data_IF_089542202583
#
_entry.id   IF_089542202583
#
_cell.length_a   1.000
_cell.length_b   1.000
_cell.length_c   1.000
_cell.angle_alpha   90.00
_cell.angle_beta   90.00
_cell.angle_gamma   90.00
#
_symmetry.space_group_name_H-M   'P 1'
#
loop_
_entity.id
_entity.type
_entity.pdbx_description
1 polymer ?
#
# COMPACT_ATOMS: atom_id res chain seq x y z
N UNK A 1 -2.58 0.82 20.26
CA UNK A 1 -0.93 0.41 19.89
C UNK A 1 -1.45 -1.56 20.01
N UNK A 2 -1.81 -2.08 21.22
CA UNK A 2 -1.40 -3.56 21.28
C UNK A 2 -2.78 -4.02 20.56
N UNK A 3 -3.96 -3.81 19.89
CA UNK A 3 -4.36 -4.61 19.10
C UNK A 3 -3.77 -4.54 17.48
N UNK A 4 -2.77 -3.61 17.11
CA UNK A 4 -2.06 -3.55 16.35
C UNK A 4 -0.81 -4.74 16.08
N UNK A 5 -0.46 -4.69 17.56
CA UNK A 5 0.82 -5.53 17.68
C UNK A 5 0.44 -7.24 17.56
N UNK A 6 -1.25 -7.42 17.81
CA UNK A 6 -2.03 -8.27 17.93
C UNK A 6 -2.03 -9.12 16.49
N UNK A 7 -2.42 -7.84 15.81
CA UNK A 7 -3.16 -8.42 13.91
C UNK A 7 -1.25 -8.67 13.52
N UNK A 8 -0.04 -7.89 13.91
CA UNK A 8 1.14 -8.39 13.61
C UNK A 8 1.58 -9.68 13.71
N UNK A 9 1.49 -10.18 14.74
CA UNK A 9 2.17 -11.63 15.40
C UNK A 9 0.97 -12.49 15.10
N UNK A 10 -0.24 -12.19 13.80
CA UNK A 10 -0.57 -13.13 13.53
C UNK A 10 -0.03 -14.56 12.53
N UNK A 11 -0.48 -16.07 12.74
CA UNK A 11 0.45 -16.75 12.53
C UNK A 11 -0.25 -17.02 10.78
N UNK A 12 -1.34 -16.22 10.31
CA UNK A 12 -2.03 -16.27 8.87
C UNK A 12 -2.22 -15.33 8.78
N UNK A 13 -2.74 -15.19 7.51
CA UNK A 13 -2.69 -14.08 6.93
C UNK A 13 -4.67 -13.72 6.96
N UNK A 14 -5.65 -14.66 6.98
CA UNK A 14 -6.85 -14.73 7.31
C UNK A 14 -6.90 -14.43 8.65
N UNK A 15 -6.49 -14.62 9.58
CA UNK A 15 -6.67 -13.90 11.52
C UNK A 15 -6.06 -12.67 11.18
N UNK A 16 -5.09 -12.29 10.25
CA UNK A 16 -4.20 -11.03 9.98
C UNK A 16 -5.59 -10.27 9.43
N UNK A 17 -5.76 -10.65 8.50
CA UNK A 17 -6.91 -9.81 7.93
C UNK A 17 -8.17 -9.53 8.37
N UNK A 18 -8.60 -10.32 9.19
CA UNK A 18 -9.57 -10.34 10.15
C UNK A 18 -9.48 -9.39 11.46
N UNK A 19 -8.38 -9.24 12.09
CA UNK A 19 -7.85 -8.25 13.17
C UNK A 19 -7.81 -7.17 12.67
N UNK A 20 -6.89 -6.93 11.39
CA UNK A 20 -7.36 -5.14 10.71
C UNK A 20 -8.30 -4.79 9.99
N UNK A 21 -9.36 -5.49 9.61
CA UNK A 21 -11.15 -5.62 9.71
C UNK A 21 -11.28 -5.16 11.20
N UNK A 22 -11.55 -5.60 12.01
CA UNK A 22 -11.94 -4.23 13.19
C UNK A 22 -11.35 -3.33 13.77
N UNK A 23 -9.99 -3.30 13.44
CA UNK A 23 -9.04 -2.30 13.90
C UNK A 23 -9.51 -0.65 12.65
N UNK A 24 -9.87 -1.53 11.35
CA UNK A 24 -10.66 0.09 10.92
C UNK A 24 -12.01 0.19 10.81
N UNK A 25 -12.92 -0.42 11.94
CA UNK A 25 -13.61 -0.28 12.34
C UNK A 25 -13.58 0.64 13.19
N UNK A 26 -12.97 0.08 14.37
CA UNK A 26 -12.83 1.76 15.26
C UNK A 26 -11.96 2.24 15.07
N UNK A 27 -11.45 2.55 13.65
CA UNK A 27 -10.27 3.64 13.38
C UNK A 27 -11.77 4.75 12.74
N UNK A 28 -12.59 3.81 12.18
CA UNK A 28 -14.02 4.43 11.33
C UNK A 28 -14.73 5.19 12.20
N UNK A 29 -14.88 4.54 13.51
CA UNK A 29 -15.95 4.88 14.19
C UNK A 29 -15.20 6.40 14.89
N UNK A 30 -13.70 6.13 15.78
CA UNK A 30 -13.13 7.70 16.10
C UNK A 30 -12.63 8.60 15.36
N UNK A 31 -12.43 7.92 13.77
CA UNK A 31 -12.57 9.45 12.74
C UNK A 31 -10.79 10.27 13.28
N UNK A 32 -10.04 10.07 13.36
CA UNK A 32 -8.90 10.65 13.72
C UNK A 32 -8.57 11.52 12.80
N UNK A 33 -8.39 11.10 11.63
CA UNK A 33 -8.60 11.49 10.06
C UNK A 33 -9.57 10.72 9.05
N UNK A 34 -9.72 11.58 8.05
CA UNK A 34 -10.91 11.33 7.08
C UNK A 34 -10.13 11.20 5.46
N UNK A 35 -10.01 9.75 5.43
CA UNK A 35 -9.79 9.27 4.09
C UNK A 35 -10.18 9.50 2.63
N UNK A 36 -9.77 10.66 1.72
CA UNK A 36 -10.43 11.34 1.04
C UNK A 36 -10.20 10.33 -0.55
N UNK A 37 -8.92 9.68 -0.67
CA UNK A 37 -9.03 9.04 -1.98
C UNK A 37 -8.33 7.99 -1.78
N UNK A 38 -7.96 6.65 -2.56
CA UNK A 38 -6.92 5.75 -2.81
C UNK A 38 -6.51 6.11 -4.24
N UNK A 39 -5.42 6.61 -4.07
CA UNK A 39 -4.65 7.50 -5.12
C UNK A 39 -3.79 6.27 -6.08
N UNK A 40 -4.17 5.85 -7.56
CA UNK A 40 -3.46 5.70 -8.91
C UNK A 40 -2.14 6.14 -9.37
N UNK A 41 -1.20 5.61 -9.41
CA UNK A 41 0.02 6.51 -9.90
C UNK A 41 -0.07 6.41 -11.01
N UNK A 42 -0.22 7.53 -11.70
CA UNK A 42 -0.66 7.91 -13.65
C UNK A 42 0.69 8.39 -13.53
N UNK A 43 1.51 7.76 -14.91
CA UNK A 43 2.82 7.60 -15.09
C UNK A 43 3.12 7.82 -16.54
N UNK A 44 4.01 9.26 -16.92
CA UNK A 44 4.04 9.47 -18.28
C UNK A 44 5.68 8.92 -18.75
N UNK A 45 5.55 7.78 -19.54
CA UNK A 45 6.57 7.40 -20.23
C UNK A 45 7.29 7.37 -21.53
N UNK A 46 8.87 7.72 -21.65
CA UNK A 46 8.90 7.96 -23.02
C UNK A 46 9.38 6.52 -24.00
N UNK A 47 8.14 6.52 -25.21
CA UNK A 47 8.32 5.03 -26.26
C UNK A 47 10.01 4.59 -26.31
N UNK A 48 11.31 4.95 -25.73
CA UNK A 48 12.37 4.84 -26.03
C UNK A 48 12.69 4.02 -24.61
N UNK A 49 11.92 4.17 -23.51
CA UNK A 49 12.13 3.48 -22.21
C UNK A 49 11.50 2.09 -22.52
N UNK A 50 12.74 1.27 -21.71
CA UNK A 50 12.47 -0.01 -21.36
C UNK A 50 12.98 -0.52 -20.10
N UNK A 51 11.62 -1.24 -19.52
CA UNK A 51 12.20 -1.98 -18.21
C UNK A 51 12.36 -1.22 -17.18
N UNK A 52 10.93 -0.06 -17.29
CA UNK A 52 10.48 0.77 -16.18
C UNK A 52 9.11 0.04 -15.37
N UNK A 53 9.06 0.29 -14.17
CA UNK A 53 8.43 -1.04 -13.56
C UNK A 53 7.82 0.11 -12.15
N UNK A 54 6.42 0.11 -12.27
CA UNK A 54 5.98 1.10 -11.10
C UNK A 54 5.46 0.02 -9.86
N UNK A 55 6.18 -0.13 -8.78
CA UNK A 55 5.73 -0.48 -7.38
C UNK A 55 4.54 0.24 -6.91
N UNK A 56 4.10 -1.35 -6.16
CA UNK A 56 2.49 -0.11 -5.10
C UNK A 56 3.25 0.36 -4.30
N UNK A 57 4.48 0.95 -3.99
CA UNK A 57 4.71 2.17 -3.26
C UNK A 57 4.91 3.48 -3.65
N UNK A 58 4.69 3.27 -4.72
CA UNK A 58 4.81 4.27 -6.01
C UNK A 58 6.13 5.20 -5.47
N UNK A 59 7.38 4.03 -5.39
CA UNK A 59 8.85 4.45 -5.55
C UNK A 59 9.56 3.95 -7.14
N UNK A 60 9.93 4.88 -7.09
CA UNK A 60 10.38 4.57 -9.08
C UNK A 60 11.75 3.82 -8.72
N UNK A 61 12.58 2.63 -9.52
CA UNK A 61 12.94 1.81 -9.87
C UNK A 61 13.60 2.33 -11.07
N UNK A 62 15.11 3.06 -10.97
CA UNK A 62 15.31 3.93 -12.39
C UNK A 62 16.53 3.14 -12.42
N UNK A 63 17.29 1.85 -12.00
CA UNK A 63 18.37 1.14 -12.08
C UNK A 63 18.12 -0.01 -13.03
N UNK A 64 16.74 0.38 -13.06
CA UNK A 64 16.45 -1.25 -14.33
C UNK A 64 15.84 -0.69 -15.79
N UNK A 65 16.05 0.60 -15.40
CA UNK A 65 15.34 1.53 -17.06
C UNK A 65 16.67 1.81 -17.97
N UNK A 66 16.22 1.44 -19.42
CA UNK A 66 17.37 1.49 -20.36
C UNK A 66 16.75 2.31 -21.12
N UNK A 67 17.17 2.63 -22.04
CA UNK A 67 17.28 3.84 -23.46
C UNK A 67 17.19 3.04 -24.56
N UNK A 68 16.14 2.98 -25.61
CA UNK A 68 16.73 1.65 -26.93
C UNK A 68 17.54 2.72 -28.03
#
# INVERSE_FOLDING_TARGET
MSKIREADSATSLDEQREKYRSINQDLAAFMPAVPLLNVTSNIGINRRIIGYETEQSAIELFAKVRIS
#
